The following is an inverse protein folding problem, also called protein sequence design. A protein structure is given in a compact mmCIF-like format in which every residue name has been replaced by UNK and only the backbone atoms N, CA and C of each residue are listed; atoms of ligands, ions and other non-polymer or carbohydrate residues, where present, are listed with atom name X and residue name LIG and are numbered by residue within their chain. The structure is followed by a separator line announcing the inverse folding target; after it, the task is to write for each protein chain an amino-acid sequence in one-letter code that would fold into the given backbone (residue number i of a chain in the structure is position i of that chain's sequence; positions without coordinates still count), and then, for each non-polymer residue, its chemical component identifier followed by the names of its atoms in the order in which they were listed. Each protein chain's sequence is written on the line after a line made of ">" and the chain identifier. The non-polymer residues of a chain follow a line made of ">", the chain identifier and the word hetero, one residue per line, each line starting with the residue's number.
data_IF_068823094786
#
_entry.id   IF_068823094786
#
_cell.length_a   1.000
_cell.length_b   1.000
_cell.length_c   1.000
_cell.angle_alpha   90.00
_cell.angle_beta   90.00
_cell.angle_gamma   90.00
#
_symmetry.space_group_name_H-M   'P 1'
#
loop_
_entity.id
_entity.type
_entity.pdbx_description
1 polymer ?
#
# COMPACT_ATOMS: atom_id res chain seq x y z
N UNK A 1 -17.93 -11.06 24.75
CA UNK A 1 -17.35 -10.53 22.79
C UNK A 1 -17.91 -8.90 22.90
N UNK A 2 -17.24 -7.91 21.77
CA UNK A 2 -17.10 -6.69 21.54
C UNK A 2 -17.64 -6.49 20.21
N UNK A 3 -18.03 -5.82 19.59
CA UNK A 3 -18.18 -5.34 17.70
C UNK A 3 -18.12 -3.71 18.12
N UNK A 4 -17.06 -3.50 17.33
CA UNK A 4 -16.81 -1.94 17.02
C UNK A 4 -17.68 -1.56 15.38
N UNK A 5 -18.97 -0.71 15.84
CA UNK A 5 -19.42 -0.15 14.97
C UNK A 5 -19.19 1.42 14.42
N UNK A 6 -18.84 1.62 15.01
CA UNK A 6 -18.30 3.48 14.34
C UNK A 6 -17.00 4.08 15.62
N UNK A 7 -16.98 5.57 14.87
CA UNK A 7 -15.76 6.21 15.78
C UNK A 7 -16.35 7.50 15.20
N UNK A 8 -16.07 8.49 16.21
CA UNK A 8 -15.85 9.68 16.04
C UNK A 8 -14.72 10.48 16.93
N UNK A 9 -14.26 11.40 16.49
CA UNK A 9 -13.10 12.34 17.35
C UNK A 9 -12.90 14.02 16.54
N UNK A 10 -13.31 14.71 17.78
CA UNK A 10 -12.28 16.25 17.35
C UNK A 10 -11.88 16.61 16.67
N UNK A 11 -10.72 15.61 16.85
CA UNK A 11 -9.24 15.89 16.58
C UNK A 11 -8.73 14.67 15.26
N UNK A 12 -10.31 14.04 14.80
CA UNK A 12 -9.64 12.86 13.79
C UNK A 12 -8.64 13.29 12.54
N UNK A 13 -7.57 12.39 12.27
CA UNK A 13 -7.39 12.86 11.27
C UNK A 13 -7.73 11.93 9.74
N UNK A 14 -8.98 11.39 9.90
CA UNK A 14 -9.64 10.79 8.81
C UNK A 14 -10.14 11.97 8.05
N UNK A 15 -10.06 12.15 6.35
CA UNK A 15 -10.88 13.39 5.98
C UNK A 15 -11.62 12.19 4.86
N UNK A 16 -13.02 13.00 4.99
CA UNK A 16 -14.09 12.02 4.45
C UNK A 16 -13.92 13.02 2.69
N UNK A 17 -13.71 13.80 2.65
CA UNK A 17 -13.92 14.04 1.01
C UNK A 17 -12.70 13.81 0.23
N UNK A 18 -11.51 13.45 1.22
CA UNK A 18 -10.12 12.79 0.64
C UNK A 18 -10.53 11.53 -0.04
N UNK A 19 -10.90 10.72 0.85
CA UNK A 19 -11.27 9.06 0.76
C UNK A 19 -12.43 9.06 -0.13
N UNK A 20 -13.55 10.01 -0.37
CA UNK A 20 -14.53 10.07 -1.61
C UNK A 20 -14.26 9.77 -2.61
N UNK A 21 -14.67 8.40 -3.53
CA UNK A 21 -14.45 8.14 -5.14
C UNK A 21 -16.10 8.96 -5.75
N UNK A 22 -16.67 10.10 -5.22
CA UNK A 22 -17.98 10.66 -5.45
C UNK A 22 -17.54 12.22 -5.38
N UNK A 23 -16.24 12.53 -4.98
CA UNK A 23 -15.75 14.19 -4.59
C UNK A 23 -14.52 13.84 -4.77
N UNK A 24 -14.23 15.42 -5.77
CA UNK A 24 -12.62 14.98 -6.34
C UNK A 24 -11.31 14.96 -4.96
N UNK A 25 -12.22 15.37 -3.67
CA UNK A 25 -11.64 15.50 -2.46
C UNK A 25 -9.77 15.59 -2.07
N UNK A 26 -9.35 16.25 -3.47
CA UNK A 26 -7.80 16.47 -3.55
C UNK A 26 -6.62 15.32 -3.36
N UNK A 27 -7.55 14.30 -3.76
CA UNK A 27 -7.05 13.16 -4.41
C UNK A 27 -6.60 13.02 -5.88
N UNK A 28 -5.05 12.93 -6.68
CA UNK A 28 -4.97 12.21 -8.03
C UNK A 28 -4.66 11.02 -7.92
N UNK A 29 -5.47 10.31 -8.35
CA UNK A 29 -5.21 9.03 -9.52
C UNK A 29 -3.76 8.76 -9.69
N UNK A 30 -3.40 9.62 -10.56
CA UNK A 30 -1.93 9.73 -11.46
C UNK A 30 -1.09 9.86 -10.05
N UNK A 31 -0.86 10.59 -9.18
CA UNK A 31 -0.14 10.42 -8.06
C UNK A 31 0.36 9.08 -7.66
N UNK A 32 -0.40 8.45 -7.56
CA UNK A 32 0.01 6.93 -7.16
C UNK A 32 0.72 5.95 -7.89
N UNK A 33 0.09 6.25 -9.25
CA UNK A 33 1.37 5.48 -10.33
C UNK A 33 2.88 6.13 -9.88
N UNK A 34 3.18 7.07 -9.74
CA UNK A 34 4.65 7.57 -9.21
C UNK A 34 4.71 6.55 -8.39
N UNK A 35 4.51 7.00 -7.36
CA UNK A 35 4.44 6.33 -5.87
C UNK A 35 4.79 4.90 -5.86
N UNK A 36 3.92 4.13 -6.37
CA UNK A 36 4.10 2.31 -6.97
C UNK A 36 4.87 2.00 -7.51
N UNK A 37 5.76 2.97 -8.71
CA UNK A 37 6.90 2.76 -9.45
C UNK A 37 7.77 2.48 -8.70
N UNK A 38 8.15 3.73 -8.23
CA UNK A 38 9.67 4.25 -7.32
C UNK A 38 9.52 3.41 -6.29
N UNK A 39 8.37 2.83 -5.37
CA UNK A 39 8.46 1.90 -3.76
C UNK A 39 8.64 0.20 -4.74
N UNK A 40 8.67 0.18 -6.10
CA UNK A 40 8.95 -1.59 -6.42
C UNK A 40 9.64 -2.03 -6.93
N UNK A 41 10.71 -0.09 -7.40
CA UNK A 41 11.79 -1.07 -7.77
C UNK A 41 12.62 -1.87 -6.78
N UNK A 42 13.12 -1.75 -5.29
CA UNK A 42 13.79 -2.34 -4.54
C UNK A 42 12.88 -4.17 -4.90
N UNK A 43 12.28 -4.29 -4.60
CA UNK A 43 11.10 -5.11 -4.76
C UNK A 43 11.62 -6.10 -6.30
N UNK A 44 11.81 -5.34 -7.37
CA UNK A 44 12.22 -6.01 -8.10
C UNK A 44 13.51 -6.55 -8.39
N UNK A 45 14.07 -5.37 -7.72
CA UNK A 45 15.81 -6.01 -8.06
C UNK A 45 15.93 -7.30 -6.67
N UNK A 46 15.33 -7.02 -5.81
CA UNK A 46 15.68 -8.07 -4.75
C UNK A 46 15.22 -9.52 -5.31
N UNK A 47 13.66 -9.20 -6.09
CA UNK A 47 13.74 -10.71 -6.96
C UNK A 47 14.22 -11.04 -7.70
N UNK A 48 15.17 -10.14 -8.62
CA UNK A 48 16.22 -11.11 -9.52
C UNK A 48 17.32 -11.62 -8.49
N UNK A 49 17.71 -10.63 -8.46
CA UNK A 49 18.43 -11.29 -7.38
C UNK A 49 18.67 -12.64 -6.41
N UNK A 50 17.34 -12.87 -6.05
CA UNK A 50 16.72 -14.38 -5.31
C UNK A 50 16.74 -15.16 -6.67
N UNK A 51 16.38 -14.90 -7.47
CA UNK A 51 15.73 -15.60 -9.05
C UNK A 51 17.51 -15.99 -9.16
N UNK A 52 18.42 -14.96 -9.22
CA UNK A 52 19.68 -15.53 -9.67
C UNK A 52 20.86 -16.53 -8.79
N UNK A 53 20.50 -15.92 -7.25
CA UNK A 53 21.17 -16.61 -6.37
C UNK A 53 20.48 -17.86 -6.09
N UNK A 54 19.61 -18.34 -6.16
CA UNK A 54 18.63 -19.35 -5.63
C UNK A 54 18.83 -19.67 -3.93
N UNK A 55 19.13 -18.87 -3.04
CA UNK A 55 19.37 -19.17 -1.67
C UNK A 55 18.24 -20.41 -0.75
N UNK A 56 17.53 -20.16 -1.27
CA UNK A 56 16.27 -20.58 -0.96
C UNK A 56 16.11 -22.39 -1.00
N UNK A 57 16.63 -22.76 -2.12
CA UNK A 57 16.47 -24.14 -2.81
C UNK A 57 16.58 -25.63 -1.55
N UNK A 58 17.28 -25.14 -0.67
CA UNK A 58 17.12 -25.83 0.36
C UNK A 58 15.21 -26.13 1.12
N UNK A 59 14.55 -25.18 0.74
CA UNK A 59 12.89 -25.48 1.21
C UNK A 59 12.27 -26.01 0.40
N UNK A 60 12.56 -26.20 -0.79
CA UNK A 60 11.94 -27.35 -1.44
C UNK A 60 12.46 -28.85 -1.28
N UNK A 61 13.22 -28.99 -0.40
CA UNK A 61 13.49 -30.75 0.08
C UNK A 61 12.39 -31.41 1.02
#
# INVERSE_FOLDING_TARGET
>A
NVQIIGRESPTSLYDQELSSMEVEGGFDATDSKGFININTIRLKAHYLVLRKKKPYDWRNR
#
